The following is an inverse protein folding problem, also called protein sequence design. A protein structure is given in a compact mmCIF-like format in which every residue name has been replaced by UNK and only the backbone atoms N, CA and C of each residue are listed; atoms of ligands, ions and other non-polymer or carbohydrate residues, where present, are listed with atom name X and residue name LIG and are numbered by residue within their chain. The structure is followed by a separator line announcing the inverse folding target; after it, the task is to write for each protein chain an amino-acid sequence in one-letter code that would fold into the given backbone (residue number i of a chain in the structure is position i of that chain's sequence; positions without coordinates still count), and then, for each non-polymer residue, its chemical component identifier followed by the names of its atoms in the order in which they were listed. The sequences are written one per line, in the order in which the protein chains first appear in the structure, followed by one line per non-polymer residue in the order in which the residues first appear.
data_IF_132758302964
#
_entry.id   IF_132758302964
#
_cell.length_a   1.000
_cell.length_b   1.000
_cell.length_c   1.000
_cell.angle_alpha   90.00
_cell.angle_beta   90.00
_cell.angle_gamma   90.00
#
_symmetry.space_group_name_H-M   'P 1'
#
loop_
_entity.id
_entity.type
_entity.pdbx_description
1 polymer ?
#
# COMPACT_ATOMS: atom_id res chain seq x y z
N UNK A 1 0.79 -1.57 0.76
CA UNK A 1 -0.31 -0.59 -0.80
C UNK A 1 -1.84 -0.30 -0.31
N UNK A 2 -2.12 -0.46 0.38
CA UNK A 2 -3.63 0.24 0.13
C UNK A 2 -3.74 1.96 1.33
N UNK A 3 -3.15 1.42 2.21
CA UNK A 3 -2.84 2.58 3.40
C UNK A 3 -1.81 3.98 2.29
N UNK A 4 -1.08 3.18 1.86
CA UNK A 4 -0.07 4.49 1.23
C UNK A 4 -0.49 4.86 -0.24
N UNK A 5 -1.61 4.80 -0.69
CA UNK A 5 -1.85 5.27 -2.14
C UNK A 5 -2.62 5.70 -2.08
N UNK A 6 -3.49 5.34 -0.58
CA UNK A 6 -4.48 6.88 -0.57
C UNK A 6 -4.08 7.72 -0.04
N UNK A 7 -3.07 7.83 1.41
CA UNK A 7 -1.52 8.50 2.06
C UNK A 7 -1.29 9.83 0.71
N UNK A 8 -0.87 8.90 -0.18
CA UNK A 8 -0.11 8.91 -1.32
C UNK A 8 -1.07 9.99 -2.12
N UNK A 9 -2.08 9.78 -2.60
CA UNK A 9 -3.37 10.61 -3.28
C UNK A 9 -3.94 11.66 -2.77
N UNK A 10 -3.84 11.92 -1.24
CA UNK A 10 -4.25 12.80 -0.19
C UNK A 10 -3.03 13.60 -0.59
N UNK A 11 -1.99 13.29 0.10
CA UNK A 11 -0.73 14.14 -0.40
C UNK A 11 -0.44 14.67 -1.20
N UNK A 12 -0.33 14.31 -2.65
CA UNK A 12 -0.34 14.56 -3.94
C UNK A 12 -1.63 15.44 -4.44
N UNK A 13 -2.66 15.51 -3.77
CA UNK A 13 -3.93 16.44 -4.20
C UNK A 13 -3.88 17.82 -3.50
N UNK A 14 -2.89 18.01 -2.36
CA UNK A 14 -2.66 19.24 -2.11
C UNK A 14 -1.39 19.84 -2.03
N UNK A 15 -0.40 19.67 -3.04
CA UNK A 15 0.78 19.79 -3.62
C UNK A 15 0.08 20.92 -4.02
N UNK A 16 1.07 22.36 -4.32
CA UNK A 16 1.16 23.06 -5.17
C UNK A 16 1.48 22.89 -6.81
N UNK A 17 0.18 22.91 -7.68
CA UNK A 17 0.62 22.64 -9.17
C UNK A 17 -0.28 21.15 -9.29
N UNK A 18 -0.92 20.42 -8.60
CA UNK A 18 -1.43 19.06 -9.25
C UNK A 18 -3.32 19.68 -8.64
N UNK A 19 -3.57 19.71 -9.61
CA UNK A 19 -5.41 19.27 -9.84
C UNK A 19 -6.35 19.03 -9.26
N UNK A 20 -5.80 17.50 -9.62
CA UNK A 20 -6.69 16.14 -9.49
C UNK A 20 -5.61 14.76 -9.50
N UNK A 21 -5.96 14.68 -8.74
CA UNK A 21 -5.46 13.00 -8.34
C UNK A 21 -7.01 11.91 -8.29
N UNK A 22 -6.64 11.15 -9.21
CA UNK A 22 -7.73 9.79 -9.49
C UNK A 22 -6.80 8.43 -9.31
N UNK A 23 -7.32 7.93 -8.22
CA UNK A 23 -6.86 6.67 -7.85
C UNK A 23 -7.95 5.50 -8.35
N UNK A 24 -7.36 4.92 -9.43
CA UNK A 24 -8.11 4.10 -9.86
C UNK A 24 -8.06 2.58 -8.89
N UNK A 25 -9.53 1.41 -9.17
CA UNK A 25 -9.73 0.55 -8.31
C UNK A 25 -10.62 -0.35 -9.04
N UNK A 26 -10.52 -1.52 -8.72
CA UNK A 26 -12.12 -2.15 -9.09
C UNK A 26 -13.25 -2.02 -8.37
N UNK A 27 -14.42 -1.92 -9.37
CA UNK A 27 -15.36 -1.75 -8.59
C UNK A 27 -16.47 -3.27 -7.90
N UNK A 28 -16.58 -3.27 -6.82
CA UNK A 28 -17.56 -4.75 -6.66
C UNK A 28 -18.45 -4.45 -5.72
N UNK A 29 -19.38 -4.93 -6.34
CA UNK A 29 -20.83 -5.07 -5.98
C UNK A 29 -21.32 -6.74 -5.89
N UNK A 30 -20.51 -7.09 -4.62
CA UNK A 30 -20.91 -8.23 -3.96
C UNK A 30 -21.36 -7.75 -2.41
N UNK A 31 -22.27 -8.83 -1.67
CA UNK A 31 -23.06 -8.55 -0.45
C UNK A 31 -21.38 -9.02 0.11
N UNK A 32 -20.60 -9.88 -0.07
CA UNK A 32 -19.43 -10.07 0.52
C UNK A 32 -18.39 -9.02 1.20
N UNK A 33 -18.52 -7.65 0.78
CA UNK A 33 -18.08 -6.51 0.64
C UNK A 33 -18.70 -5.13 0.79
N UNK A 34 -18.33 -4.51 1.73
CA UNK A 34 -19.12 -3.18 2.10
C UNK A 34 -19.71 -2.57 0.99
N UNK A 35 -20.92 -2.45 0.72
CA UNK A 35 -21.65 -1.57 -0.48
C UNK A 35 -20.81 -0.51 -0.91
N UNK A 36 -19.46 0.17 -0.34
CA UNK A 36 -19.24 1.56 -0.59
C UNK A 36 -18.09 0.90 -1.89
N UNK A 37 -17.49 -0.24 -1.84
CA UNK A 37 -16.98 -0.78 -2.89
C UNK A 37 -17.61 -0.77 -4.29
N UNK A 38 -18.78 -0.57 -4.40
CA UNK A 38 -19.65 -0.48 -5.59
C UNK A 38 -19.97 0.74 -5.84
N UNK A 39 -19.63 1.68 -5.21
CA UNK A 39 -19.82 3.16 -5.61
C UNK A 39 -19.02 3.72 -6.71
N UNK A 40 -19.17 4.15 -7.85
CA UNK A 40 -18.10 4.40 -9.23
C UNK A 40 -17.53 5.03 -8.59
N UNK A 41 -17.40 6.31 -7.56
CA UNK A 41 -16.32 7.69 -7.59
C UNK A 41 -16.68 7.70 -5.70
N UNK A 42 -15.88 8.18 -5.41
CA UNK A 42 -15.61 8.34 -3.65
C UNK A 42 -14.65 9.66 -3.69
N UNK A 43 -15.25 10.92 -2.71
CA UNK A 43 -13.81 11.66 -2.76
C UNK A 43 -13.14 11.06 -2.00
N UNK A 44 -11.90 11.21 -1.60
CA UNK A 44 -10.66 11.45 -0.55
C UNK A 44 -10.43 12.37 -0.10
N UNK A 45 -9.96 13.87 -0.71
CA UNK A 45 -10.03 14.72 -0.06
C UNK A 45 -10.06 16.16 -0.90
N UNK A 46 -10.37 16.90 -0.95
CA UNK A 46 -10.87 18.19 -1.75
C UNK A 46 -9.53 18.55 -1.91
N UNK A 47 -9.37 19.78 -3.17
CA UNK A 47 -8.51 20.72 -3.49
C UNK A 47 -8.07 21.58 -2.44
N UNK A 48 -6.57 21.98 -2.37
CA UNK A 48 -6.14 23.03 -1.21
C UNK A 48 -6.78 24.01 -1.44
N UNK A 49 -8.05 24.23 0.01
CA UNK A 49 -8.64 25.40 0.22
C UNK A 49 -7.84 27.09 0.64
N UNK A 50 -7.47 27.46 -0.69
CA UNK A 50 -6.29 28.33 -0.35
C UNK A 50 -7.11 30.11 -0.58
N UNK A 51 -6.90 30.98 0.53
CA UNK A 51 -7.82 31.97 0.76
C UNK A 51 -8.05 32.81 -0.40
N UNK A 52 -9.14 32.32 -1.41
CA UNK A 52 -9.91 32.95 -1.95
C UNK A 52 -9.88 32.81 -3.36
N UNK A 53 -9.18 31.73 -4.13
CA UNK A 53 -8.93 31.21 -4.80
C UNK A 53 -10.47 30.00 -5.24
N UNK A 54 -11.40 29.99 -5.57
CA UNK A 54 -12.52 29.37 -6.34
C UNK A 54 -11.96 27.87 -6.89
N UNK A 55 -11.21 26.64 -5.91
CA UNK A 55 -10.91 25.84 -7.09
C UNK A 55 -12.15 24.98 -7.68
N UNK A 56 -11.92 24.81 -8.85
CA UNK A 56 -12.88 23.96 -9.20
C UNK A 56 -13.44 22.77 -9.28
N UNK A 57 -14.88 22.23 -9.08
CA UNK A 57 -15.42 21.32 -8.53
C UNK A 57 -15.14 20.23 -8.73
N UNK A 58 -14.15 19.46 -9.67
CA UNK A 58 -13.42 18.37 -9.78
C UNK A 58 -11.63 18.35 -8.89
N UNK A 59 -11.78 19.36 -8.35
CA UNK A 59 -10.45 19.31 -7.83
C UNK A 59 -9.99 18.38 -6.83
N UNK A 60 -8.50 17.77 -5.96
CA UNK A 60 -8.82 17.45 -5.34
C UNK A 60 -8.36 15.57 -5.59
N UNK A 61 -8.50 14.96 -4.29
CA UNK A 61 -8.03 13.11 -4.45
C UNK A 61 -9.64 12.83 -4.60
N UNK A 62 -9.44 11.53 -5.36
CA UNK A 62 -10.57 10.97 -5.91
C UNK A 62 -10.49 8.89 -6.09
N UNK A 63 -11.20 8.42 -5.56
CA UNK A 63 -11.08 7.11 -5.47
C UNK A 63 -11.96 6.75 -6.74
N UNK A 64 -11.58 5.91 -7.82
CA UNK A 64 -12.55 5.68 -9.15
C UNK A 64 -12.55 4.39 -9.24
N UNK A 65 -13.80 4.04 -9.09
CA UNK A 65 -14.02 2.13 -8.87
C UNK A 65 -14.74 1.79 -10.56
N UNK A 66 -13.48 1.34 -11.19
CA UNK A 66 -13.88 0.57 -12.54
C UNK A 66 -14.33 -0.69 -12.57
N UNK A 67 -15.37 -0.60 -13.20
CA UNK A 67 -15.99 -2.21 -13.37
C UNK A 67 -15.44 -2.99 -14.32
N UNK A 68 -14.71 -3.87 -13.92
CA UNK A 68 -14.31 -5.15 -14.97
C UNK A 68 -14.48 -6.12 -14.35
N UNK A 69 -14.63 -7.31 -15.17
CA UNK A 69 -14.65 -8.88 -14.29
C UNK A 69 -16.13 -9.36 -13.80
N UNK A 70 -16.56 -10.17 -13.02
CA UNK A 70 -17.73 -11.05 -12.29
C UNK A 70 -17.98 -9.64 -11.16
N UNK A 71 -18.68 -8.89 -11.17
CA UNK A 71 -19.04 -7.74 -10.42
C UNK A 71 -19.61 -8.11 -8.90
N UNK A 72 -20.61 -9.02 -9.41
CA UNK A 72 -21.41 -10.00 -7.97
C UNK A 72 -20.64 -11.01 -7.10
N UNK A 73 -19.45 -10.99 -6.94
CA UNK A 73 -17.68 -11.78 -6.32
C UNK A 73 -16.81 -10.62 -6.13
N UNK A 74 -16.29 -10.77 -4.57
CA UNK A 74 -14.89 -10.54 -4.52
C UNK A 74 -14.12 -11.56 -5.78
N UNK A 75 -12.93 -11.03 -5.84
CA UNK A 75 -11.94 -11.87 -7.01
C UNK A 75 -10.82 -11.41 -6.02
N UNK A 76 -9.81 -12.35 -5.55
CA UNK A 76 -8.22 -12.48 -5.37
C UNK A 76 -7.48 -12.09 -6.30
N UNK A 77 -6.31 -10.94 -5.96
CA UNK A 77 -6.14 -10.57 -7.49
C UNK A 77 -4.84 -11.52 -8.03
N UNK A 78 -4.69 -13.20 -7.28
CA UNK A 78 -4.10 -13.89 -8.73
C UNK A 78 -5.01 -14.53 -9.77
N UNK A 79 -6.09 -13.76 -9.33
CA UNK A 79 -7.53 -14.08 -10.21
C UNK A 79 -7.64 -13.17 -11.40
N UNK A 80 -7.21 -11.83 -11.14
CA UNK A 80 -7.31 -10.71 -11.85
C UNK A 80 -6.81 -10.81 -13.27
N UNK A 81 -5.49 -11.19 -13.82
CA UNK A 81 -4.73 -10.97 -14.82
C UNK A 81 -6.21 -11.12 -16.12
N UNK A 82 -6.57 -12.24 -16.23
CA UNK A 82 -8.15 -12.36 -17.13
C UNK A 82 -8.25 -11.02 -17.69
N UNK A 83 -8.52 -10.13 -16.79
CA UNK A 83 -9.76 -8.84 -16.72
C UNK A 83 -8.60 -7.65 -16.72
N UNK A 84 -7.40 -7.79 -17.28
CA UNK A 84 -6.84 -6.72 -16.97
C UNK A 84 -6.46 -5.51 -18.35
N UNK A 85 -7.08 -6.03 -19.33
CA UNK A 85 -7.48 -5.28 -20.13
C UNK A 85 -8.74 -4.66 -20.54
N UNK A 86 -9.73 -5.74 -19.98
CA UNK A 86 -10.77 -4.10 -19.67
C UNK A 86 -11.24 -3.32 -18.60
N UNK A 87 -10.08 -3.70 -17.67
CA UNK A 87 -9.99 -2.52 -16.75
C UNK A 87 -9.49 -1.59 -17.36
N UNK A 88 -8.37 -1.72 -18.40
CA UNK A 88 -7.83 -0.57 -19.14
C UNK A 88 -8.58 0.04 -19.86
N UNK A 89 -9.66 -0.58 -20.83
CA UNK A 89 -10.62 0.30 -21.54
C UNK A 89 -11.55 1.14 -20.94
N UNK A 90 -11.74 0.53 -19.22
CA UNK A 90 -12.29 1.64 -18.42
C UNK A 90 -11.87 3.08 -18.11
N UNK A 91 -10.80 2.46 -17.49
CA UNK A 91 -9.72 3.60 -17.06
C UNK A 91 -9.32 4.66 -18.05
N UNK A 92 -9.31 4.19 -19.35
CA UNK A 92 -9.09 4.62 -21.00
C UNK A 92 -10.48 5.81 -20.89
N UNK A 93 -11.25 5.01 -20.88
CA UNK A 93 -13.00 6.06 -21.15
C UNK A 93 -13.14 7.00 -20.09
N UNK A 94 -12.97 6.76 -18.93
CA UNK A 94 -12.82 7.26 -17.94
C UNK A 94 -11.66 8.54 -18.24
N UNK A 95 -10.65 8.16 -18.48
CA UNK A 95 -9.58 9.34 -18.84
C UNK A 95 -9.84 10.71 -19.74
N UNK A 96 -10.23 9.81 -20.96
CA UNK A 96 -10.90 10.71 -22.09
C UNK A 96 -11.98 11.52 -21.42
N UNK A 97 -12.85 11.08 -20.98
CA UNK A 97 -14.00 12.05 -20.35
C UNK A 97 -14.03 12.96 -19.41
N UNK A 98 -12.64 12.44 -18.23
CA UNK A 98 -12.25 13.49 -17.42
C UNK A 98 -11.46 14.51 -18.41
N UNK A 99 -10.71 14.10 -19.15
CA UNK A 99 -9.42 15.42 -20.47
C UNK A 99 -10.97 16.13 -21.15
N UNK A 100 -11.83 16.04 -21.22
CA UNK A 100 -12.97 16.90 -21.79
C UNK A 100 -13.46 17.58 -20.77
N UNK A 101 -14.28 17.27 -19.17
CA UNK A 101 -14.45 17.74 -18.27
C UNK A 101 -13.51 19.12 -18.35
N UNK A 102 -12.25 18.29 -17.58
CA UNK A 102 -11.20 19.32 -16.99
C UNK A 102 -10.71 19.98 -18.11
N UNK A 103 -10.97 19.98 -19.36
CA UNK A 103 -10.30 21.10 -20.58
C UNK A 103 -11.39 22.24 -20.43
N UNK A 104 -12.70 22.06 -20.06
CA UNK A 104 -13.97 23.03 -19.96
C UNK A 104 -13.72 23.68 -18.88
N UNK A 105 -13.07 23.11 -17.75
CA UNK A 105 -13.22 24.04 -16.30
C UNK A 105 -11.55 24.87 -15.99
N UNK A 106 -10.87 24.04 -16.56
CA UNK A 106 -9.30 24.66 -16.26
C UNK A 106 -8.11 25.09 -17.77
N UNK A 107 -8.92 23.82 -18.89
CA UNK A 107 -8.39 23.87 -19.91
C UNK A 107 -8.67 24.79 -21.01
N UNK A 108 -9.54 26.02 -20.91
CA UNK A 108 -9.63 26.88 -21.88
C UNK A 108 -10.72 26.31 -23.12
N UNK A 109 -10.86 25.42 -22.92
CA UNK A 109 -11.68 24.43 -23.83
C UNK A 109 -10.94 23.43 -25.01
N UNK A 110 -9.60 22.97 -24.25
CA UNK A 110 -8.72 22.26 -24.94
C UNK A 110 -8.77 20.92 -23.77
N UNK A 111 -8.76 19.60 -24.02
CA UNK A 111 -8.44 18.52 -23.90
C UNK A 111 -7.30 19.04 -22.65
N UNK A 112 -7.67 17.97 -21.17
CA UNK A 112 -6.57 18.24 -20.32
C UNK A 112 -6.32 17.19 -20.09
N UNK A 113 -5.03 16.35 -20.28
CA UNK A 113 -4.29 14.84 -20.37
C UNK A 113 -3.78 14.90 -18.68
N UNK A 114 -3.57 13.62 -18.17
CA UNK A 114 -2.65 13.44 -17.00
C UNK A 114 -1.53 13.71 -17.12
N UNK A 115 -1.23 13.97 -16.42
CA UNK A 115 0.78 14.39 -16.69
C UNK A 115 1.60 13.10 -16.32
N UNK A 116 1.33 12.50 -15.38
CA UNK A 116 1.27 10.98 -14.97
C UNK A 116 0.63 10.21 -14.95
N UNK A 117 1.01 8.74 -15.13
CA UNK A 117 0.40 7.56 -14.33
C UNK A 117 1.13 6.77 -13.67
N UNK A 118 0.50 6.30 -12.14
CA UNK A 118 1.53 5.87 -10.96
C UNK A 118 0.99 4.42 -11.21
N UNK A 119 1.71 3.52 -11.39
CA UNK A 119 1.75 1.81 -11.33
C UNK A 119 1.67 1.59 -10.25
N UNK A 120 1.06 0.82 -9.06
CA UNK A 120 1.27 0.83 -8.06
C UNK A 120 1.42 -1.05 -7.83
N UNK A 121 1.88 -1.72 -7.62
CA UNK A 121 1.97 -3.31 -7.45
C UNK A 121 1.60 -4.02 -9.01
N UNK A 122 2.05 -5.32 -9.43
CA UNK A 122 1.91 -5.87 -10.04
C UNK A 122 1.03 -5.65 -11.69
N UNK A 123 0.03 -6.04 -10.80
CA UNK A 123 -1.45 -5.84 -12.14
C UNK A 123 -1.39 -4.47 -12.36
N UNK A 124 -1.43 -3.66 -11.56
CA UNK A 124 -1.56 -2.07 -11.99
C UNK A 124 -0.60 -1.77 -12.64
N UNK A 125 0.47 -2.10 -12.19
CA UNK A 125 1.58 -1.78 -12.81
C UNK A 125 1.43 -1.87 -14.59
N UNK A 126 0.95 -3.53 -15.30
CA UNK A 126 0.87 -3.94 -16.08
C UNK A 126 -0.41 -2.87 -17.20
N UNK A 127 -1.27 -2.79 -16.22
CA UNK A 127 -2.76 -1.44 -16.67
C UNK A 127 -1.78 -0.31 -16.98
N UNK A 128 -0.74 0.15 -15.70
CA UNK A 128 -0.58 1.46 -16.18
C UNK A 128 0.53 1.42 -17.29
N UNK A 129 0.66 0.39 -17.51
CA UNK A 129 1.94 0.26 -18.96
C UNK A 129 1.74 0.05 -20.35
N UNK A 130 -0.20 -0.69 -20.44
CA UNK A 130 -1.35 -0.30 -21.33
C UNK A 130 -1.59 1.34 -21.47
N UNK A 131 -1.95 1.87 -20.62
CA UNK A 131 -2.73 2.71 -20.31
C UNK A 131 -2.02 4.21 -20.59
N UNK A 132 -0.62 4.67 -19.88
CA UNK A 132 0.71 5.22 -20.83
C UNK A 132 1.01 4.99 -22.20
N UNK A 133 0.80 3.62 -22.80
CA UNK A 133 1.11 3.77 -24.21
C UNK A 133 0.19 4.14 -24.79
N UNK A 134 -1.23 4.28 -24.27
CA UNK A 134 -2.32 4.67 -25.24
C UNK A 134 -2.34 6.00 -24.65
N UNK A 135 -1.71 6.56 -24.31
CA UNK A 135 -2.39 7.93 -23.85
C UNK A 135 -1.34 8.86 -24.19
N UNK A 136 0.38 8.11 -24.38
CA UNK A 136 1.29 8.76 -24.74
C UNK A 136 1.76 9.36 -23.32
N UNK A 137 1.03 9.27 -21.85
CA UNK A 137 1.94 10.26 -20.67
C UNK A 137 2.81 9.36 -19.97
N UNK A 138 4.08 9.80 -19.55
CA UNK A 138 4.77 9.22 -18.54
C UNK A 138 4.13 7.95 -17.14
N UNK A 139 5.15 7.10 -17.17
CA UNK A 139 4.54 5.95 -16.23
C UNK A 139 5.68 5.85 -15.21
N UNK A 140 5.23 6.01 -13.96
CA UNK A 140 5.85 5.67 -13.20
C UNK A 140 5.15 4.60 -12.27
N UNK A 141 6.41 3.95 -11.68
CA UNK A 141 5.90 2.76 -11.11
C UNK A 141 6.59 2.50 -9.50
N UNK A 142 5.46 1.79 -8.49
CA UNK A 142 5.88 1.26 -7.43
C UNK A 142 5.87 0.00 -7.08
N UNK A 143 6.50 -0.95 -7.14
CA UNK A 143 6.32 -2.33 -6.77
C UNK A 143 5.48 -3.23 -5.46
N UNK A 144 5.92 -2.39 -4.25
CA UNK A 144 5.20 -2.88 -2.63
C UNK A 144 5.74 -3.99 -2.48
N UNK A 145 5.92 -5.22 -3.49
CA UNK A 145 6.28 -6.46 -3.54
C UNK A 145 6.78 -7.16 -4.75
N UNK A 146 7.69 -7.94 -4.98
CA UNK A 146 7.88 -8.20 -5.90
C UNK A 146 7.55 -9.77 -6.18
N UNK A 147 7.50 -10.33 -7.71
CA UNK A 147 6.99 -11.64 -7.97
C UNK A 147 8.62 -12.60 -7.81
N UNK A 148 9.62 -12.00 -8.45
CA UNK A 148 10.73 -12.77 -8.22
C UNK A 148 11.32 -13.35 -6.61
N UNK A 149 11.52 -12.33 -5.94
CA UNK A 149 11.58 -12.64 -4.53
C UNK A 149 10.58 -13.55 -4.07
N UNK A 150 8.81 -13.23 -3.75
CA UNK A 150 8.29 -13.91 -3.68
C UNK A 150 8.59 -15.43 -4.30
N UNK A 151 8.88 -15.64 -5.27
CA UNK A 151 9.02 -17.07 -5.65
C UNK A 151 9.75 -17.85 -4.79
N UNK A 152 11.32 -17.15 -4.73
CA UNK A 152 12.60 -17.34 -4.09
C UNK A 152 12.10 -17.81 -2.97
N UNK A 153 11.68 -16.86 -2.41
CA UNK A 153 10.82 -17.19 -0.73
C UNK A 153 10.31 -18.63 -0.47
N UNK A 154 9.18 -19.07 -1.44
CA UNK A 154 8.46 -19.74 -1.97
C UNK A 154 9.27 -21.49 -1.68
N UNK A 155 10.44 -21.44 -2.91
CA UNK A 155 11.00 -22.23 -2.97
C UNK A 155 11.91 -22.69 -1.73
N UNK A 156 12.54 -21.77 -1.37
CA UNK A 156 13.72 -21.65 -0.23
C UNK A 156 12.63 -22.42 1.50
N UNK A 157 11.25 -22.82 0.85
CA UNK A 157 10.54 -23.38 1.95
C UNK A 157 10.57 -24.38 1.76
N UNK A 158 10.63 -25.02 0.85
CA UNK A 158 10.66 -26.77 -0.06
C UNK A 158 9.15 -27.21 0.55
N UNK A 159 8.27 -26.28 0.51
CA UNK A 159 6.59 -27.12 0.76
C UNK A 159 6.31 -27.36 -0.61
N UNK A 160 6.59 -26.51 -1.66
CA UNK A 160 5.70 -26.55 -2.60
C UNK A 160 6.61 -27.01 -3.82
N UNK A 161 6.34 -27.37 -5.01
CA UNK A 161 6.84 -27.21 -6.41
C UNK A 161 6.60 -25.99 -7.11
N UNK A 162 7.67 -25.60 -8.07
CA UNK A 162 7.12 -24.56 -8.60
C UNK A 162 6.21 -24.20 -9.58
N UNK A 163 5.82 -25.43 -10.13
CA UNK A 163 4.34 -25.30 -10.70
C UNK A 163 3.47 -25.49 -9.70
N UNK A 164 3.08 -25.68 -8.84
CA UNK A 164 2.20 -25.59 -7.60
C UNK A 164 2.27 -23.97 -7.06
N UNK A 165 3.65 -23.54 -6.86
CA UNK A 165 3.37 -22.21 -6.70
C UNK A 165 3.03 -21.24 -7.55
N UNK A 166 3.05 -21.48 -9.60
CA UNK A 166 2.74 -20.96 -10.13
C UNK A 166 1.13 -21.14 -10.20
N UNK A 167 0.49 -22.06 -9.91
CA UNK A 167 -0.73 -22.55 -10.02
C UNK A 167 -1.48 -21.98 -9.47
N UNK A 168 -1.15 -21.86 -8.24
CA UNK A 168 -2.02 -21.52 -6.54
C UNK A 168 -1.59 -19.35 -7.12
N UNK A 169 -0.53 -19.00 -7.37
CA UNK A 169 -0.22 -17.27 -6.89
C UNK A 169 0.13 -16.67 -9.04
N UNK A 170 -0.26 -17.56 -9.22
CA UNK A 170 -0.10 -17.52 -11.05
C UNK A 170 1.24 -16.43 -10.71
N UNK A 171 2.46 -17.05 -10.23
CA UNK A 171 3.49 -16.16 -10.52
C UNK A 171 4.53 -15.89 -11.54
N UNK A 172 4.38 -16.63 -12.38
CA UNK A 172 5.21 -16.67 -14.01
C UNK A 172 4.10 -15.40 -14.30
N UNK A 173 3.26 -15.02 -14.51
CA UNK A 173 2.25 -14.27 -14.82
C UNK A 173 2.52 -12.81 -14.07
N UNK A 174 2.65 -12.60 -13.30
CA UNK A 174 3.12 -11.51 -11.69
C UNK A 174 4.53 -11.02 -12.54
N UNK A 175 5.22 -12.16 -12.89
CA UNK A 175 6.46 -11.95 -12.89
C UNK A 175 6.46 -10.80 -14.70
N UNK A 176 6.17 -11.58 -15.48
CA UNK A 176 5.84 -10.85 -16.89
C UNK A 176 4.93 -9.66 -16.92
N UNK A 177 4.10 -9.80 -15.83
CA UNK A 177 3.51 -8.14 -15.88
C UNK A 177 4.81 -7.58 -15.26
N UNK A 178 5.64 -7.60 -14.14
CA UNK A 178 6.37 -6.89 -13.48
C UNK A 178 7.87 -6.29 -14.11
N UNK A 179 7.81 -7.58 -15.28
CA UNK A 179 9.17 -7.18 -16.56
C UNK A 179 8.67 -5.92 -17.43
N UNK A 180 7.25 -6.34 -17.74
CA UNK A 180 6.79 -5.11 -18.64
C UNK A 180 6.59 -3.50 -18.09
N UNK A 181 5.87 -4.09 -16.98
CA UNK A 181 5.91 -2.28 -16.12
C UNK A 181 7.08 -1.90 -16.14
N UNK A 182 8.24 -2.74 -15.43
CA UNK A 182 9.64 -1.88 -15.74
C UNK A 182 10.15 -1.20 -17.08
N UNK A 183 9.79 -2.19 -18.04
CA UNK A 183 10.05 -1.91 -19.65
C UNK A 183 9.52 -0.36 -20.06
N UNK A 184 8.14 -0.19 -19.65
CA UNK A 184 7.49 1.18 -19.71
C UNK A 184 7.75 2.13 -18.73
N UNK A 185 8.13 2.14 -17.68
CA UNK A 185 8.14 3.15 -16.67
C UNK A 185 9.52 4.03 -16.85
N UNK A 186 9.54 5.28 -17.09
CA UNK A 186 9.81 6.25 -16.92
C UNK A 186 10.94 6.35 -14.98
N UNK A 187 10.08 5.95 -14.30
CA UNK A 187 10.33 5.97 -13.10
C UNK A 187 10.22 5.11 -12.00
N UNK A 188 10.96 3.84 -11.48
CA UNK A 188 10.62 3.60 -10.62
C UNK A 188 10.90 4.15 -9.12
N UNK A 189 10.07 3.94 -8.11
CA UNK A 189 9.74 4.56 -6.76
C UNK A 189 9.58 3.12 -6.00
N UNK A 190 11.02 3.47 -4.87
CA UNK A 190 11.78 2.61 -3.88
C UNK A 190 11.34 3.05 -2.51
N UNK A 191 11.24 2.05 -1.61
CA UNK A 191 11.20 2.25 -0.32
C UNK A 191 12.49 2.56 0.04
N UNK A 192 13.55 1.65 -0.42
CA UNK A 192 15.15 1.37 -0.13
C UNK A 192 16.09 1.18 -0.97
N UNK A 193 17.43 1.20 -0.45
CA UNK A 193 18.21 0.97 -1.78
C UNK A 193 18.15 -0.48 -1.97
N UNK A 194 17.88 -1.27 -1.27
CA UNK A 194 17.99 -2.67 -0.87
C UNK A 194 17.03 -3.16 -1.90
N UNK A 195 15.62 -2.76 -1.92
CA UNK A 195 15.00 -3.05 -2.83
C UNK A 195 15.42 -2.53 -4.33
N UNK A 196 15.98 -1.88 -4.73
CA UNK A 196 16.53 -1.56 -6.06
C UNK A 196 17.86 -2.68 -5.97
N UNK A 197 18.85 -2.94 -5.38
CA UNK A 197 20.09 -3.47 -5.87
C UNK A 197 19.50 -5.18 -5.52
N UNK A 198 18.85 -5.20 -4.55
CA UNK A 198 18.44 -7.14 -4.30
C UNK A 198 17.05 -7.27 -4.54
N UNK A 199 16.07 -6.90 -4.95
CA UNK A 199 15.07 -6.99 -5.40
C UNK A 199 14.72 -7.07 -7.03
N UNK A 200 14.67 -5.69 -7.63
CA UNK A 200 15.05 -4.85 -8.46
C UNK A 200 16.02 -5.49 -9.80
N UNK A 201 17.17 -5.88 -8.78
CA UNK A 201 18.00 -6.34 -9.74
C UNK A 201 17.86 -8.00 -10.00
N UNK A 202 16.87 -8.58 -9.59
CA UNK A 202 16.94 -9.80 -9.72
C UNK A 202 16.28 -9.87 -11.47
N UNK A 203 15.36 -8.95 -11.86
CA UNK A 203 14.46 -8.88 -13.14
C UNK A 203 15.86 -8.67 -14.07
N UNK A 204 14.85 -9.28 -15.28
CA UNK A 204 16.16 -9.05 -16.53
C UNK A 204 15.96 -7.52 -17.62
N UNK A 205 14.82 -7.15 -17.09
CA UNK A 205 14.24 -5.55 -17.95
C UNK A 205 15.23 -4.99 -16.90
N UNK A 206 16.21 -5.06 -15.72
CA UNK A 206 16.66 -4.15 -15.15
C UNK A 206 18.09 -4.63 -14.42
N UNK A 207 19.32 -3.49 -14.75
CA UNK A 207 20.52 -3.70 -14.59
C UNK A 207 20.95 -2.41 -13.66
N UNK A 208 21.85 -2.73 -12.86
CA UNK A 208 21.62 -1.44 -12.39
C UNK A 208 23.23 -0.84 -12.39
N UNK A 209 24.16 -1.84 -12.99
CA UNK A 209 25.44 -0.53 -13.79
C UNK A 209 24.73 -0.37 -15.06
N UNK A 210 24.17 -0.55 -15.82
CA UNK A 210 24.03 0.03 -17.29
C UNK A 210 23.20 0.77 -17.13
N UNK A 211 22.07 0.64 -16.20
CA UNK A 211 21.06 2.14 -15.74
C UNK A 211 21.94 3.28 -15.08
N UNK A 212 23.28 3.24 -14.55
CA UNK A 212 24.32 4.37 -14.08
C UNK A 212 25.04 4.57 -15.49
N UNK A 213 25.20 3.77 -16.55
CA UNK A 213 25.90 4.25 -17.55
C UNK A 213 25.59 4.96 -18.67
N UNK A 214 23.67 4.26 -18.58
CA UNK A 214 22.83 5.46 -19.38
C UNK A 214 22.24 6.76 -19.29
N UNK A 215 22.44 6.40 -17.85
CA UNK A 215 21.76 7.72 -17.16
C UNK A 215 23.21 8.77 -17.31
N UNK A 216 25.02 8.44 -17.16
CA UNK A 216 25.51 9.19 -17.05
C UNK A 216 25.90 9.56 -18.67
N UNK A 217 25.73 8.89 -19.59
CA UNK A 217 25.65 9.15 -21.10
C UNK A 217 24.49 10.12 -21.77
N UNK A 218 23.22 10.13 -21.25
CA UNK A 218 22.08 10.72 -21.26
C UNK A 218 22.60 12.42 -20.73
N UNK A 219 22.77 12.39 -19.65
CA UNK A 219 23.46 13.49 -18.90
C UNK A 219 24.61 14.62 -19.98
N UNK A 220 25.44 13.63 -20.47
CA UNK A 220 26.45 14.33 -21.43
C UNK A 220 25.92 14.46 -22.86
N UNK A 221 24.78 14.03 -23.15
CA UNK A 221 24.10 14.43 -24.27
C UNK A 221 24.44 13.36 -25.51
N UNK A 222 25.05 12.59 -25.27
CA UNK A 222 25.61 10.95 -25.61
C UNK A 222 24.25 10.21 -25.88
N UNK A 223 24.49 9.89 -27.11
CA UNK A 223 23.63 8.33 -27.68
C UNK A 223 23.53 7.25 -26.60
N UNK A 224 22.35 6.95 -26.49
CA UNK A 224 22.20 5.71 -25.69
C UNK A 224 22.06 4.34 -26.22
N UNK A 225 21.96 4.74 -28.30
CA UNK A 225 21.87 3.25 -28.96
C UNK A 225 20.68 2.96 -28.64
N UNK A 226 19.48 3.52 -28.55
CA UNK A 226 17.90 3.29 -28.04
C UNK A 226 18.06 2.02 -26.61
N UNK A 227 18.86 2.18 -26.48
CA UNK A 227 18.51 1.58 -25.01
C UNK A 227 18.36 2.50 -23.96
N UNK A 228 17.56 1.63 -23.37
CA UNK A 228 16.61 2.32 -21.81
C UNK A 228 16.73 1.55 -20.89
N UNK A 229 16.95 2.65 -19.84
CA UNK A 229 16.20 1.89 -18.23
C UNK A 229 15.92 2.27 -17.27
N UNK A 230 14.67 2.11 -16.52
CA UNK A 230 13.89 3.13 -15.45
C UNK A 230 14.95 4.02 -14.61
N UNK A 231 14.64 5.05 -14.57
CA UNK A 231 15.36 5.72 -13.28
C UNK A 231 14.70 5.28 -11.71
N UNK A 232 16.15 4.46 -11.25
CA UNK A 232 15.61 4.33 -9.90
C UNK A 232 15.33 4.84 -8.53
N UNK A 233 14.79 5.62 -8.32
CA UNK A 233 14.80 6.00 -6.73
C UNK A 233 14.29 5.55 -5.60
N UNK A 234 14.71 5.98 -4.36
CA UNK A 234 14.61 5.52 -3.13
C UNK A 234 13.67 6.83 -2.73
N UNK A 235 12.56 6.81 -2.37
CA UNK A 235 11.38 7.95 -2.04
C UNK A 235 10.83 7.19 -0.82
N UNK A 236 11.24 6.71 0.65
CA UNK A 236 10.88 5.99 1.56
C UNK A 236 9.28 6.81 1.84
N UNK A 237 8.14 5.61 2.27
CA UNK A 237 7.19 6.37 2.53
C UNK A 237 7.16 7.30 4.42
N UNK A 238 6.56 8.21 4.28
CA UNK A 238 5.93 8.83 5.42
C UNK A 238 4.99 8.28 6.22
N UNK A 239 4.44 8.30 7.00
CA UNK A 239 3.28 8.31 8.38
C UNK A 239 2.57 9.71 8.34
N UNK A 240 1.07 9.46 8.18
CA UNK A 240 0.17 10.14 8.69
C UNK A 240 0.48 10.54 9.81
N UNK A 241 0.32 11.45 11.17
CA UNK A 241 0.58 11.41 12.59
C UNK A 241 -0.24 12.30 13.08
N UNK A 242 -1.46 12.77 12.30
CA UNK A 242 -2.30 13.55 12.78
C UNK A 242 -3.34 12.83 13.52
N UNK A 243 -3.06 11.64 13.77
CA UNK A 243 -4.04 10.62 14.76
C UNK A 243 -3.02 10.08 16.12
N UNK A 244 -1.86 10.28 15.81
CA UNK A 244 -0.41 10.27 16.39
C UNK A 244 -0.55 11.29 17.64
N UNK A 245 -1.19 11.19 18.83
CA UNK A 245 -1.29 12.13 19.70
C UNK A 245 0.32 11.78 20.85
N UNK A 246 1.33 12.42 20.52
CA UNK A 246 2.52 12.11 21.07
C UNK A 246 2.27 12.45 22.97
N UNK A 247 2.24 11.72 23.52
CA UNK A 247 2.73 11.97 25.05
C UNK A 247 3.75 13.06 25.00
N UNK A 248 4.05 14.16 25.40
CA UNK A 248 4.84 15.18 26.50
C UNK A 248 5.48 14.43 27.07
N UNK A 249 6.65 13.83 27.17
CA UNK A 249 7.69 13.63 28.57
C UNK A 249 7.26 14.34 29.70
N UNK A 250 6.53 13.99 30.43
CA UNK A 250 6.57 14.55 32.14
C UNK A 250 7.35 13.99 32.46
N UNK A 251 8.67 14.42 33.23
CA UNK A 251 9.62 13.97 33.74
C UNK A 251 9.01 12.71 34.86
N UNK A 252 9.69 11.48 34.99
CA UNK A 252 9.33 10.03 36.23
C UNK A 252 9.01 10.42 37.07
N UNK A 253 8.12 10.40 37.22
CA UNK A 253 7.28 10.39 38.73
C UNK A 253 6.96 9.30 38.92
N UNK A 254 6.92 8.20 40.16
CA UNK A 254 6.70 6.65 40.07
C UNK A 254 5.04 6.62 39.85
N UNK A 255 4.20 7.06 39.23
CA UNK A 255 2.81 7.12 39.51
C UNK A 255 2.32 7.44 38.84
N UNK A 256 2.69 7.03 37.04
CA UNK A 256 1.98 7.23 36.08
C UNK A 256 0.49 6.82 35.91
N UNK A 257 0.05 5.94 37.21
CA UNK A 257 -1.27 4.92 36.81
C UNK A 257 -2.32 6.08 38.16
N UNK A 258 -1.77 6.93 39.00
CA UNK A 258 -2.43 7.70 39.74
C UNK A 258 -3.25 8.83 38.98
N UNK A 259 -2.50 9.27 37.80
CA UNK A 259 -2.88 10.75 37.31
C UNK A 259 -3.80 9.81 36.33
N UNK A 260 -4.18 8.52 35.89
CA UNK A 260 -5.37 8.13 34.83
C UNK A 260 -6.28 8.24 35.86
N UNK A 261 -5.92 7.53 37.17
CA UNK A 261 -7.58 6.95 38.22
C UNK A 261 -7.63 8.02 39.03
N UNK A 262 -7.17 8.59 39.18
CA UNK A 262 -7.30 10.06 40.35
C UNK A 262 -7.16 11.14 40.09
N UNK A 263 -7.23 12.35 39.63
CA UNK A 263 -7.56 13.24 39.17
C UNK A 263 -6.83 14.22 40.83
N UNK A 264 -5.93 14.80 40.98
CA UNK A 264 -5.50 15.88 41.86
C UNK A 264 -5.14 16.84 41.89
N UNK A 265 -5.17 17.26 40.13
CA UNK A 265 -4.52 18.31 40.22
C UNK A 265 -5.81 18.73 38.61
N UNK A 266 -7.36 19.13 38.74
CA UNK A 266 -7.52 20.11 38.40
C UNK A 266 -7.68 19.72 35.94
N UNK A 267 -6.86 19.00 35.85
CA UNK A 267 -7.03 18.31 34.12
C UNK A 267 -7.83 17.28 34.38
N UNK A 268 -8.72 17.32 33.34
CA UNK A 268 -9.68 16.31 33.12
C UNK A 268 -8.81 15.08 33.26
N UNK A 269 -9.61 14.04 33.75
CA UNK A 269 -8.88 12.85 33.20
C UNK A 269 -8.80 12.47 32.02
N UNK A 270 -7.54 12.02 31.27
CA UNK A 270 -7.33 11.68 29.96
C UNK A 270 -8.26 10.35 29.45
N UNK A 271 -9.17 10.73 28.77
CA UNK A 271 -10.24 9.64 28.32
C UNK A 271 -9.44 8.51 28.39
N UNK A 272 -9.56 7.46 28.76
CA UNK A 272 -9.04 6.05 28.52
C UNK A 272 -9.74 5.38 27.60
N UNK A 273 -8.86 4.96 26.49
CA UNK A 273 -9.02 4.48 25.40
C UNK A 273 -10.49 3.54 25.18
N UNK A 274 -10.89 3.49 24.17
CA UNK A 274 -12.43 2.01 24.70
C UNK A 274 -11.90 0.87 24.32
N UNK A 275 -10.20 0.61 24.28
CA UNK A 275 -9.85 -0.83 23.87
C UNK A 275 -8.99 -1.17 25.34
N UNK A 276 -9.44 -0.40 26.48
CA UNK A 276 -8.55 -0.17 27.53
C UNK A 276 -8.53 -1.67 27.92
N UNK A 277 -10.30 -1.25 28.40
CA UNK A 277 -11.14 -2.67 28.99
C UNK A 277 -11.04 -4.18 28.74
N UNK A 278 -10.90 -4.29 27.51
CA UNK A 278 -10.58 -5.11 26.76
C UNK A 278 -9.15 -5.65 26.59
N UNK A 279 -8.41 -4.93 26.75
CA UNK A 279 -6.88 -5.72 26.81
C UNK A 279 -6.19 -5.34 28.22
N UNK A 280 -6.90 -4.98 28.94
CA UNK A 280 -6.37 -5.35 30.48
C UNK A 280 -6.97 -6.14 30.99
N UNK A 281 -8.23 -6.54 30.84
CA UNK A 281 -8.61 -7.65 31.84
C UNK A 281 -7.48 -8.97 30.93
N UNK A 282 -6.66 -8.96 30.42
CA UNK A 282 -5.99 -10.59 30.01
C UNK A 282 -4.42 -10.25 30.82
N UNK A 283 -4.59 -8.97 31.55
CA UNK A 283 -3.26 -9.11 31.74
C UNK A 283 -3.33 -9.13 32.86
N UNK A 284 -2.53 -10.04 34.18
CA UNK A 284 -2.26 -10.57 35.28
C UNK A 284 -1.94 -9.13 36.01
N UNK A 285 -0.78 -8.29 35.75
CA UNK A 285 -0.25 -7.71 35.92
C UNK A 285 -0.26 -6.02 34.88
N UNK A 286 -1.19 -5.21 34.56
CA UNK A 286 -1.42 -3.94 33.76
C UNK A 286 -0.34 -2.91 34.30
N UNK A 287 0.22 -3.41 34.74
CA UNK A 287 1.33 -2.06 35.11
C UNK A 287 2.66 -2.46 34.89
N UNK A 288 2.79 -3.37 34.26
CA UNK A 288 4.18 -3.67 33.92
C UNK A 288 4.50 -3.44 32.13
N UNK A 289 5.61 -2.90 31.56
CA UNK A 289 6.05 -2.26 30.35
C UNK A 289 5.23 -3.53 29.55
N UNK A 290 5.00 -2.63 28.38
CA UNK A 290 4.19 -3.58 27.35
C UNK A 290 5.59 -3.61 25.77
N UNK A 291 5.42 -4.87 25.75
CA UNK A 291 6.21 -5.35 24.34
C UNK A 291 4.60 -5.53 23.00
N UNK A 292 4.73 -4.18 22.65
CA UNK A 292 3.44 -4.11 21.64
C UNK A 292 3.70 -4.81 20.38
N UNK A 293 2.79 -5.81 19.47
CA UNK A 293 3.09 -6.41 17.91
C UNK A 293 1.99 -5.94 17.71
N UNK A 294 1.81 -4.79 16.42
CA UNK A 294 1.02 -4.62 15.71
C UNK A 294 0.85 -5.24 14.30
N UNK A 295 0.55 -6.51 13.85
CA UNK A 295 0.73 -6.74 11.89
C UNK A 295 -0.40 -7.86 11.85
N UNK A 296 -0.90 -8.28 10.10
CA UNK A 296 -1.57 -9.04 10.28
C UNK A 296 -0.75 -10.30 10.06
N UNK A 297 -1.52 -11.74 10.61
CA UNK A 297 -1.34 -12.45 11.49
C UNK A 297 -0.95 -13.74 10.10
N UNK A 298 -0.34 -13.07 8.91
CA UNK A 298 0.79 -13.51 7.73
C UNK A 298 2.11 -14.40 8.47
N UNK A 299 2.60 -15.61 7.96
CA UNK A 299 3.25 -16.64 7.99
C UNK A 299 5.03 -15.43 8.18
N UNK A 300 4.66 -14.84 7.10
CA UNK A 300 6.03 -13.56 6.76
C UNK A 300 6.43 -12.70 8.43
N UNK A 301 5.55 -12.59 8.66
CA UNK A 301 5.32 -11.46 9.93
C UNK A 301 5.88 -12.19 11.45
N UNK A 302 6.16 -13.47 11.45
CA UNK A 302 6.70 -14.61 12.33
C UNK A 302 6.36 -14.09 13.79
N UNK A 303 5.26 -13.64 13.68
CA UNK A 303 4.69 -13.50 14.68
C UNK A 303 4.71 -14.90 16.02
N UNK A 304 4.48 -16.18 15.42
CA UNK A 304 4.76 -17.23 16.13
C UNK A 304 6.29 -17.51 17.18
N UNK A 305 7.14 -17.31 16.31
CA UNK A 305 8.27 -17.02 16.74
C UNK A 305 8.63 -15.81 17.80
N UNK A 306 8.03 -14.85 17.71
CA UNK A 306 8.18 -13.83 19.01
C UNK A 306 7.56 -14.42 20.14
N UNK A 307 6.06 -15.00 20.01
CA UNK A 307 5.13 -15.52 20.99
C UNK A 307 6.40 -16.47 21.69
N UNK A 308 6.87 -17.47 21.10
CA UNK A 308 7.86 -18.73 21.33
C UNK A 308 8.78 -18.13 22.21
N UNK A 309 9.66 -16.77 21.73
CA UNK A 309 10.84 -16.37 21.95
C UNK A 309 10.51 -15.94 23.61
N UNK A 310 9.27 -14.91 23.32
CA UNK A 310 8.55 -14.48 24.67
C UNK A 310 8.32 -15.00 25.93
N UNK A 311 7.65 -16.27 25.51
CA UNK A 311 6.70 -17.46 26.41
C UNK A 311 8.51 -18.36 27.53
N UNK A 312 9.69 -18.58 26.41
CA UNK A 312 9.90 -19.27 26.65
C UNK A 312 11.29 -18.20 27.75
N UNK A 313 11.11 -17.14 27.68
CA UNK A 313 12.04 -16.08 28.41
C UNK A 313 11.55 -15.89 29.48
N UNK A 314 11.51 -16.56 30.78
CA UNK A 314 11.25 -16.52 32.04
C UNK A 314 11.28 -14.76 32.54
N UNK A 315 12.55 -14.27 32.42
CA UNK A 315 13.28 -13.13 33.22
C UNK A 315 11.84 -11.70 32.12
N UNK A 316 11.89 -12.14 30.63
CA UNK A 316 10.88 -11.11 30.11
C UNK A 316 9.42 -11.01 30.65
N UNK A 317 9.08 -12.57 30.92
CA UNK A 317 7.66 -12.69 31.14
C UNK A 317 7.49 -11.73 32.44
N UNK A 318 8.72 -12.24 34.11
CA UNK A 318 8.34 -11.10 35.08
C UNK A 318 8.50 -9.67 34.37
N UNK A 319 9.14 -9.56 33.80
CA UNK A 319 9.66 -7.51 33.31
C UNK A 319 8.11 -6.87 32.47
N UNK A 320 8.01 -7.89 31.25
CA UNK A 320 6.50 -7.07 30.80
C UNK A 320 5.54 -8.10 30.39
N UNK A 321 4.21 -7.23 29.90
CA UNK A 321 3.50 -8.13 28.60
C UNK A 321 3.99 -8.08 27.24
N UNK A 322 3.46 -9.18 26.96
CA UNK A 322 3.16 -9.09 25.81
C UNK A 322 2.29 -8.81 25.11
N UNK A 323 1.47 -7.81 24.18
CA UNK A 323 -0.10 -7.79 23.20
C UNK A 323 0.60 -7.94 22.20
N UNK A 324 -0.14 -8.74 21.35
CA UNK A 324 -0.23 -9.10 19.92
C UNK A 324 -1.72 -8.87 19.64
N UNK A 325 -1.54 -7.12 18.57
CA UNK A 325 -2.82 -7.11 17.53
C UNK A 325 -2.99 -7.95 16.39
N UNK A 326 -3.69 -8.55 15.85
CA UNK A 326 -3.19 -9.49 14.61
C UNK A 326 -4.91 -9.16 13.70
N UNK A 327 -5.21 -8.11 13.02
CA UNK A 327 -6.24 -7.81 12.49
C UNK A 327 -7.55 -7.72 13.12
N UNK A 328 -8.27 -7.49 12.13
CA UNK A 328 -9.94 -7.45 12.74
C UNK A 328 -10.26 -9.08 13.01
N UNK A 329 -10.99 -9.69 13.97
CA UNK A 329 -11.65 -10.84 14.20
C UNK A 329 -13.09 -11.09 14.10
N UNK A 330 -13.40 -11.24 12.89
CA UNK A 330 -15.05 -11.90 12.73
C UNK A 330 -15.38 -13.46 12.80
N UNK A 331 -14.19 -14.09 11.89
CA UNK A 331 -14.94 -15.55 11.81
C UNK A 331 -12.90 -16.26 10.94
N UNK A 332 -12.45 -16.67 12.33
CA UNK A 332 -11.10 -17.81 11.69
C UNK A 332 -11.27 -18.74 10.90
N UNK A 333 -12.20 -18.80 10.52
CA UNK A 333 -12.83 -20.06 9.52
C UNK A 333 -12.77 -19.32 8.19
N UNK A 334 -13.25 -18.26 7.63
CA UNK A 334 -13.41 -17.35 6.63
C UNK A 334 -12.25 -16.47 6.08
N UNK A 335 -11.16 -17.11 7.17
CA UNK A 335 -9.57 -16.31 7.27
C UNK A 335 -8.41 -17.44 5.74
N UNK A 336 -8.27 -17.27 5.17
CA UNK A 336 -6.69 -17.78 4.46
C UNK A 336 -6.43 -19.26 5.12
N UNK A 337 -6.02 -20.41 4.30
CA UNK A 337 -5.23 -21.19 5.65
C UNK A 337 -3.94 -21.03 6.52
N UNK A 338 -3.37 -20.23 5.54
CA UNK A 338 -2.20 -19.42 5.98
C UNK A 338 -2.48 -18.62 7.33
N UNK A 339 -3.14 -17.72 6.94
CA UNK A 339 -3.31 -16.63 8.31
C UNK A 339 -4.13 -17.29 9.55
N UNK A 340 -5.34 -17.99 9.12
CA UNK A 340 -5.80 -18.82 10.15
C UNK A 340 -5.05 -20.08 10.83
N UNK A 341 -4.28 -20.36 9.92
CA UNK A 341 -3.15 -21.57 11.03
C UNK A 341 -2.41 -20.59 11.81
N UNK A 342 -1.63 -19.95 11.29
CA UNK A 342 -0.81 -18.72 12.52
C UNK A 342 -1.85 -18.27 13.19
N UNK A 343 -2.99 -17.71 13.30
CA UNK A 343 -3.77 -17.30 14.89
C UNK A 343 -4.10 -18.40 15.47
N UNK A 344 -4.68 -19.30 14.71
CA UNK A 344 -4.69 -20.55 15.32
C UNK A 344 -3.29 -21.56 16.34
N UNK A 345 -2.54 -21.36 15.74
CA UNK A 345 -0.89 -21.18 16.43
C UNK A 345 -0.39 -20.75 17.61
N UNK A 346 -1.22 -19.06 17.27
CA UNK A 346 -1.17 -17.93 18.77
C UNK A 346 -2.13 -18.08 19.70
N UNK A 347 -3.30 -19.05 19.89
CA UNK A 347 -4.21 -18.97 20.60
C UNK A 347 -4.39 -20.44 21.26
N UNK A 348 -3.57 -21.39 20.48
CA UNK A 348 -2.90 -22.70 20.97
C UNK A 348 -2.17 -22.65 22.27
#
# INVERSE_FOLDING_TARGET
QIKYVVELARALARMPGVYRVDLFSRQVSSPEVDWSYGEPAEMLTGGPEDDGIEVGESSGAYIIRIPFGPRDKYLRKELLWPYIQEFVDGALAHCLNMSKVLGEQIGGGQPVWPYVIHGHYADAGDSAALLSGALNVPMVLTGHSLGRNKLEQLLKQGRQSKEDINSTYKIMRRIEGEELSLDAAELVITSTKQEIDEQWGLYDGFDVKLEKVLRARARRGGNCHDRYMPRMVVIPPGMDFSNVVAQEDTPEVDGELTSLIGGTDGSSPKAIPAIWSDVMRFLTNPHKPMILALSRPDPKKNITTLLKAFGECRPLREFANLTLIMGNRDDIEEMSSGNASVLITVLK
#
